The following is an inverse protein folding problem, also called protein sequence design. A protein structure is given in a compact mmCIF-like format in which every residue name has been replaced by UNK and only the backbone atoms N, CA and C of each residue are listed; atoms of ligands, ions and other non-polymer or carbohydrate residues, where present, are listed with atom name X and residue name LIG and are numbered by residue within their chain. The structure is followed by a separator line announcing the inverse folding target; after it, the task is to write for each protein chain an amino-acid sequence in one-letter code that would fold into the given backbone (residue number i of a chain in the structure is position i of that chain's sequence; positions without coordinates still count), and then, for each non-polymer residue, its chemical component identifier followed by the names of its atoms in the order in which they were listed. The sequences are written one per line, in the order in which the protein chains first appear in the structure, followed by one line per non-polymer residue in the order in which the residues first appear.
data_IF_019201521668
#
_entry.id   IF_019201521668
#
_cell.length_a   1.000
_cell.length_b   1.000
_cell.length_c   1.000
_cell.angle_alpha   90.00
_cell.angle_beta   90.00
_cell.angle_gamma   90.00
#
_symmetry.space_group_name_H-M   'P 1'
#
loop_
_entity.id
_entity.type
_entity.pdbx_description
1 polymer ?
#
# COMPACT_ATOMS: atom_id res chain seq x y z
N UNK A 1 -5.89 5.10 18.26
CA UNK A 1 -5.86 5.08 16.84
C UNK A 1 -5.64 4.38 15.94
N UNK A 2 -5.46 2.84 16.57
CA UNK A 2 -5.39 1.42 15.48
C UNK A 2 -6.86 0.67 15.85
N UNK A 3 -7.14 1.00 16.77
CA UNK A 3 -8.87 0.12 16.96
C UNK A 3 -9.63 0.61 16.01
N UNK A 4 -10.24 2.05 16.36
CA UNK A 4 -10.60 2.78 15.32
C UNK A 4 -10.74 2.37 13.72
N UNK A 5 -9.53 2.25 13.42
CA UNK A 5 -9.23 2.10 11.43
C UNK A 5 -9.90 0.88 11.37
N UNK A 6 -9.53 -0.26 12.56
CA UNK A 6 -9.62 -1.40 12.38
C UNK A 6 -11.06 -2.21 12.05
N UNK A 7 -11.61 -1.37 13.09
CA UNK A 7 -13.32 -1.49 12.88
C UNK A 7 -13.85 -1.16 11.57
N UNK A 8 -13.64 0.15 10.91
CA UNK A 8 -14.05 0.57 9.68
C UNK A 8 -13.48 -0.28 8.46
N UNK A 9 -12.26 -0.97 8.67
CA UNK A 9 -11.96 -1.92 7.73
C UNK A 9 -12.60 -2.60 7.62
N UNK A 10 -12.78 -3.46 8.68
CA UNK A 10 -13.76 -4.19 8.77
C UNK A 10 -15.07 -4.40 8.43
N UNK A 11 -15.90 -3.19 8.30
CA UNK A 11 -17.09 -3.24 7.90
C UNK A 11 -17.02 -2.63 6.45
N UNK A 12 -15.79 -2.06 5.95
CA UNK A 12 -15.74 -1.95 4.29
C UNK A 12 -15.40 -3.11 3.98
N UNK A 13 -14.37 -4.11 4.14
CA UNK A 13 -14.04 -5.48 3.67
C UNK A 13 -15.87 -6.46 3.49
N UNK A 14 -16.33 -6.13 4.36
CA UNK A 14 -17.92 -6.85 4.09
C UNK A 14 -18.90 -5.74 3.80
N UNK A 15 -18.73 -5.31 3.09
CA UNK A 15 -19.70 -4.37 2.11
C UNK A 15 -19.41 -4.45 1.00
N UNK A 16 -18.12 -4.06 0.80
CA UNK A 16 -17.38 -4.22 -0.99
C UNK A 16 -16.25 -4.77 -1.60
N UNK A 17 -16.38 -6.06 -0.60
CA UNK A 17 -15.15 -7.00 -0.54
C UNK A 17 -13.75 -6.64 -1.05
N UNK A 18 -13.04 -8.05 -0.25
CA UNK A 18 -11.70 -7.63 -0.69
C UNK A 18 -11.06 -6.87 -1.26
N UNK A 19 -11.68 -7.20 -2.78
CA UNK A 19 -10.68 -6.60 -3.81
C UNK A 19 -11.16 -5.31 -4.30
N UNK A 20 -12.08 -5.43 -3.78
CA UNK A 20 -12.42 -3.34 -4.19
C UNK A 20 -12.04 -2.30 -3.07
N UNK A 21 -11.69 -3.24 -1.91
CA UNK A 21 -11.52 -2.14 -0.68
C UNK A 21 -9.39 -2.06 -1.16
N UNK A 22 -8.89 -3.09 -1.57
CA UNK A 22 -7.65 -3.20 -1.96
C UNK A 22 -7.29 -2.06 -2.81
N UNK A 23 -8.24 -2.28 -3.79
CA UNK A 23 -7.99 -1.37 -5.59
C UNK A 23 -8.54 0.00 -4.90
N UNK A 24 -9.42 0.75 -3.96
CA UNK A 24 -9.88 1.72 -3.65
C UNK A 24 -8.47 2.18 -2.57
N UNK A 25 -7.81 1.91 -1.90
CA UNK A 25 -6.40 1.75 -1.12
C UNK A 25 -5.47 2.25 -1.57
N UNK A 26 -5.59 1.51 -2.91
CA UNK A 26 -4.00 1.60 -3.48
C UNK A 26 -4.75 2.76 -4.44
N UNK A 27 -5.72 3.43 -4.54
CA UNK A 27 -5.93 4.50 -5.54
C UNK A 27 -6.02 6.00 -4.81
N UNK A 28 -6.30 5.69 -3.42
CA UNK A 28 -6.07 6.97 -2.75
C UNK A 28 -4.57 7.18 -2.51
N UNK A 29 -3.76 5.83 -2.25
CA UNK A 29 -2.17 6.01 -2.22
C UNK A 29 -2.24 7.01 -3.35
N UNK A 30 -2.46 6.33 -4.29
CA UNK A 30 -1.42 6.68 -6.17
C UNK A 30 -1.78 8.03 -6.06
N UNK A 31 -3.35 8.62 -6.03
CA UNK A 31 -3.57 10.00 -5.88
C UNK A 31 -2.84 10.60 -4.81
N UNK A 32 -2.42 10.61 -3.77
CA UNK A 32 -1.75 10.97 -2.41
C UNK A 32 0.18 11.42 -2.76
N UNK A 33 0.41 10.28 -3.61
CA UNK A 33 1.72 10.26 -4.19
C UNK A 33 1.79 11.10 -5.07
N UNK A 34 1.14 11.23 -6.47
CA UNK A 34 0.71 12.32 -7.51
C UNK A 34 0.91 13.37 -6.97
N UNK A 35 0.15 13.70 -6.31
CA UNK A 35 -0.41 15.16 -5.61
C UNK A 35 0.80 15.54 -4.56
N UNK A 36 1.51 14.32 -4.14
CA UNK A 36 2.97 15.30 -3.29
C UNK A 36 3.78 15.49 -4.37
N UNK A 37 4.35 14.83 -5.23
CA UNK A 37 5.21 14.73 -6.14
C UNK A 37 5.19 16.07 -6.91
N UNK A 38 3.85 16.60 -7.37
CA UNK A 38 3.43 17.67 -8.18
C UNK A 38 3.81 19.14 -6.95
N UNK A 39 3.57 18.65 -5.81
CA UNK A 39 3.59 19.94 -4.81
C UNK A 39 5.29 19.68 -4.11
N UNK A 40 5.80 18.85 -4.39
CA UNK A 40 7.67 19.02 -3.79
C UNK A 40 8.23 20.03 -4.59
N UNK A 41 8.04 20.69 -5.31
CA UNK A 41 9.40 21.84 -5.40
C UNK A 41 8.83 23.67 -4.83
N UNK A 42 7.43 23.25 -4.45
CA UNK A 42 6.78 24.20 -3.70
C UNK A 42 6.86 23.85 -1.79
N UNK A 43 7.60 22.64 -1.72
CA UNK A 43 7.52 22.49 -0.13
C UNK A 43 8.14 23.43 0.94
N UNK A 44 8.28 24.35 0.53
CA UNK A 44 8.90 25.35 1.67
C UNK A 44 7.36 26.36 2.14
N UNK A 45 6.68 26.35 0.99
CA UNK A 45 5.43 26.76 1.34
C UNK A 45 4.04 26.23 1.91
N UNK A 46 4.15 25.05 1.64
CA UNK A 46 3.23 23.67 1.50
C UNK A 46 3.70 22.80 2.80
N UNK A 47 4.12 22.72 3.88
CA UNK A 47 4.80 21.94 4.76
C UNK A 47 4.02 21.27 5.67
N UNK A 48 2.93 21.83 5.85
CA UNK A 48 1.29 21.14 6.69
C UNK A 48 0.44 20.43 5.21
N UNK A 49 0.21 21.06 4.28
CA UNK A 49 -0.19 20.39 3.07
C UNK A 49 0.57 18.94 2.83
N UNK A 50 1.68 18.69 2.72
CA UNK A 50 2.42 17.66 2.47
C UNK A 50 2.51 16.55 3.32
N UNK A 51 2.58 17.29 4.86
CA UNK A 51 2.29 16.43 5.97
C UNK A 51 0.99 15.75 5.92
N UNK A 52 -0.27 16.50 5.80
CA UNK A 52 -1.69 15.80 5.48
C UNK A 52 -1.76 14.97 4.20
N UNK A 53 -1.08 15.13 3.22
CA UNK A 53 -0.94 14.61 1.83
C UNK A 53 -0.44 13.10 2.58
N UNK A 54 1.27 13.04 3.24
CA UNK A 54 1.67 11.67 3.66
C UNK A 54 0.70 11.02 4.59
N UNK A 55 -0.03 11.91 5.27
CA UNK A 55 -1.30 11.01 6.15
C UNK A 55 -2.36 9.98 5.82
N UNK A 56 -2.50 10.70 4.58
CA UNK A 56 -3.69 10.12 3.58
C UNK A 56 -2.86 8.88 3.26
N UNK A 57 -1.76 9.02 2.73
CA UNK A 57 -0.88 8.15 1.33
C UNK A 57 -0.80 6.44 2.71
N UNK A 58 -0.79 7.25 3.71
CA UNK A 58 -0.54 5.91 4.73
C UNK A 58 -1.25 5.01 5.35
N UNK A 59 -2.71 6.55 5.41
CA UNK A 59 -4.08 5.27 5.16
C UNK A 59 -4.62 4.73 4.33
N UNK A 60 -4.08 4.79 2.93
CA UNK A 60 -4.30 3.94 2.07
C UNK A 60 -3.31 2.73 1.87
N UNK A 61 -2.44 3.07 2.44
CA UNK A 61 -1.15 1.75 2.58
C UNK A 61 -1.72 0.71 3.61
N UNK A 62 -2.21 1.18 4.49
CA UNK A 62 -2.51 0.84 5.78
C UNK A 62 -4.13 0.01 5.21
N UNK A 63 -5.11 0.55 4.33
CA UNK A 63 -6.16 -0.68 4.09
C UNK A 63 -5.66 -1.60 2.99
N UNK A 64 -4.51 -1.30 2.22
CA UNK A 64 -4.59 -1.83 1.30
C UNK A 64 -3.34 -3.11 2.24
N UNK A 65 -2.59 -3.12 2.82
CA UNK A 65 -1.82 -3.60 3.81
C UNK A 65 -2.53 -4.95 4.85
N UNK A 66 -3.22 -4.05 5.36
CA UNK A 66 -4.51 -5.26 5.88
C UNK A 66 -5.10 -6.07 5.30
N UNK A 67 -5.38 -5.64 4.08
CA UNK A 67 -6.59 -6.46 3.24
C UNK A 67 -5.38 -7.45 2.70
N UNK A 68 -4.31 -7.48 2.08
CA UNK A 68 -3.44 -8.32 1.49
C UNK A 68 -2.99 -9.48 2.79
N UNK A 69 -3.00 -8.68 3.79
CA UNK A 69 -2.18 -10.06 4.84
C UNK A 69 -3.58 -10.82 5.41
N UNK A 70 -4.63 -10.24 5.18
CA UNK A 70 -6.31 -11.15 5.54
C UNK A 70 -6.03 -12.00 3.90
N UNK A 71 -6.07 -11.58 2.83
CA UNK A 71 -5.92 -12.98 1.75
C UNK A 71 -4.87 -13.91 2.02
N UNK A 72 -3.90 -13.38 2.36
CA UNK A 72 -2.72 -14.23 2.45
C UNK A 72 -2.89 -15.37 3.41
N UNK A 73 -3.29 -15.38 4.34
CA UNK A 73 -3.16 -15.96 5.74
C UNK A 73 -4.58 -17.32 5.10
N UNK A 74 -5.68 -16.40 4.17
CA UNK A 74 -6.62 -17.29 4.41
C UNK A 74 -6.70 -18.15 3.65
N UNK A 75 -5.43 -18.24 2.45
CA UNK A 75 -4.84 -19.48 1.98
C UNK A 75 -4.57 -20.33 2.74
N UNK A 76 -3.91 -20.40 3.77
CA UNK A 76 -3.39 -21.55 4.72
C UNK A 76 -3.88 -21.85 5.95
N UNK A 77 -5.56 -21.88 6.32
CA UNK A 77 -6.12 -22.10 7.67
C UNK A 77 -5.46 -22.70 8.57
N UNK A 78 -5.27 -24.01 8.58
CA UNK A 78 -4.24 -25.23 9.13
C UNK A 78 -3.30 -24.43 9.73
N UNK A 79 -2.54 -23.78 8.92
CA UNK A 79 -0.76 -22.87 9.04
C UNK A 79 -0.81 -21.58 9.18
N UNK A 80 -2.09 -21.07 9.94
CA UNK A 80 -2.13 -19.42 9.34
C UNK A 80 -0.78 -18.85 10.03
N UNK A 81 -0.41 -19.57 11.41
CA UNK A 81 0.66 -19.33 12.43
C UNK A 81 1.72 -18.83 11.56
N UNK A 82 2.02 -20.50 11.14
CA UNK A 82 3.42 -19.97 9.95
C UNK A 82 3.47 -19.18 8.84
N UNK A 83 2.25 -19.00 8.09
CA UNK A 83 1.47 -18.37 7.04
C UNK A 83 1.39 -16.31 7.48
N UNK A 84 1.68 -15.94 8.60
CA UNK A 84 1.53 -14.80 8.84
C UNK A 84 3.04 -14.42 9.18
N UNK A 85 3.57 -15.10 9.54
CA UNK A 85 5.06 -15.33 10.11
C UNK A 85 5.89 -15.08 8.80
N UNK A 86 5.80 -15.69 8.19
CA UNK A 86 6.24 -15.22 6.54
C UNK A 86 5.76 -13.82 5.73
N UNK A 87 4.73 -13.79 6.16
CA UNK A 87 4.58 -12.82 5.26
C UNK A 87 4.98 -11.40 6.54
N UNK A 88 5.03 -11.28 7.26
CA UNK A 88 5.38 -10.77 8.03
C UNK A 88 7.00 -10.49 8.12
N UNK A 89 7.76 -11.43 7.66
CA UNK A 89 9.19 -11.19 7.74
C UNK A 89 9.52 -10.78 6.31
N UNK A 90 9.01 -11.51 5.08
CA UNK A 90 9.04 -10.79 4.09
C UNK A 90 8.82 -9.56 3.61
N UNK A 91 7.17 -8.98 4.76
CA UNK A 91 7.10 -7.48 4.09
C UNK A 91 8.21 -6.47 5.03
N UNK A 92 8.71 -7.27 6.19
CA UNK A 92 9.51 -6.47 6.82
C UNK A 92 11.13 -6.03 6.02
N UNK A 93 11.59 -6.83 5.42
CA UNK A 93 12.61 -7.22 4.82
C UNK A 93 12.40 -6.51 3.32
N UNK A 94 11.48 -6.62 2.86
CA UNK A 94 11.63 -5.15 2.06
C UNK A 94 10.63 -4.06 1.92
N UNK A 95 10.48 -3.78 3.05
CA UNK A 95 10.14 -2.28 3.40
C UNK A 95 11.58 -2.13 4.08
N UNK A 96 12.30 -2.86 5.00
CA UNK A 96 14.23 -2.07 5.29
C UNK A 96 14.53 -2.43 3.85
N UNK A 97 15.16 -2.92 2.88
CA UNK A 97 15.39 -2.91 1.67
C UNK A 97 15.24 -1.12 1.20
N UNK A 98 13.87 -1.16 0.69
CA UNK A 98 13.26 -0.27 0.34
C UNK A 98 13.50 0.97 0.74
N UNK A 99 13.41 1.16 2.18
CA UNK A 99 13.56 2.09 3.14
C UNK A 99 15.00 2.79 3.08
N UNK A 100 15.91 1.46 2.99
CA UNK A 100 17.37 1.86 2.85
C UNK A 100 18.00 2.35 1.50
N UNK A 101 17.41 1.98 0.61
CA UNK A 101 17.46 2.47 -0.63
C UNK A 101 17.16 4.13 -0.95
N UNK A 102 15.59 4.29 -0.33
CA UNK A 102 15.78 5.15 -0.54
C UNK A 102 16.19 6.69 0.47
N UNK A 103 16.62 6.02 1.83
CA UNK A 103 17.27 7.00 2.59
C UNK A 103 18.86 6.80 1.78
N UNK A 104 19.47 6.11 0.97
CA UNK A 104 20.57 6.37 0.26
C UNK A 104 20.62 7.44 -0.47
N UNK A 105 19.29 7.53 -1.07
CA UNK A 105 19.07 8.38 -2.54
C UNK A 105 18.87 9.52 -1.87
N UNK A 106 18.55 9.70 -0.66
CA UNK A 106 18.06 11.31 0.09
C UNK A 106 19.30 12.12 -0.28
N UNK A 107 19.01 13.06 -0.66
CA UNK A 107 19.96 14.80 -0.91
C UNK A 107 19.10 15.79 -0.01
N UNK A 108 18.25 15.38 0.85
CA UNK A 108 17.86 16.76 1.17
C UNK A 108 16.55 17.69 0.85
N UNK A 109 16.10 16.91 -0.40
CA UNK A 109 15.03 17.81 -1.20
C UNK A 109 13.52 16.85 -1.14
N UNK A 110 12.68 17.68 -1.01
CA UNK A 110 11.17 16.53 -0.53
C UNK A 110 10.44 15.78 -2.03
N UNK A 111 11.43 16.20 -2.80
CA UNK A 111 11.09 15.19 -4.51
C UNK A 111 11.30 13.98 -3.93
N UNK A 112 12.80 13.41 -3.27
CA UNK A 112 12.99 12.03 -3.87
C UNK A 112 12.14 11.26 -3.15
N UNK A 113 11.44 11.71 -1.44
CA UNK A 113 10.67 10.59 -0.85
C UNK A 113 9.67 10.47 -1.40
N UNK A 114 9.12 11.47 -2.06
CA UNK A 114 7.71 11.94 -3.00
C UNK A 114 7.52 10.70 -4.05
N UNK A 115 8.66 10.83 -4.96
CA UNK A 115 9.04 9.89 -6.02
C UNK A 115 8.92 8.54 -5.33
N UNK A 116 9.54 7.97 -4.55
CA UNK A 116 9.92 6.65 -3.58
C UNK A 116 8.77 6.30 -3.49
N UNK A 117 7.61 6.95 -2.81
CA UNK A 117 6.44 7.13 -2.60
C UNK A 117 5.37 6.47 -4.07
N UNK A 118 5.55 7.11 -4.77
CA UNK A 118 4.88 6.93 -5.98
C UNK A 118 5.69 5.67 -6.69
N UNK A 119 6.88 5.80 -7.05
CA UNK A 119 7.27 4.27 -7.29
C UNK A 119 6.24 2.77 -6.72
N UNK A 120 6.78 3.27 -5.38
CA UNK A 120 6.00 1.78 -4.64
C UNK A 120 4.41 1.82 -5.10
N UNK A 121 3.50 2.93 -4.78
CA UNK A 121 2.66 2.81 -5.17
C UNK A 121 2.31 1.83 -6.78
N UNK A 122 2.94 2.56 -7.37
CA UNK A 122 2.87 2.02 -9.56
C UNK A 122 3.08 0.71 -8.98
N UNK A 123 4.02 0.11 -8.60
CA UNK A 123 4.61 -1.51 -8.52
C UNK A 123 3.73 -2.26 -7.84
N UNK A 124 3.09 -1.58 -6.50
CA UNK A 124 1.99 -2.19 -5.98
C UNK A 124 0.37 -2.40 -7.14
N UNK A 125 0.32 -1.39 -7.77
CA UNK A 125 -0.95 -1.64 -8.81
C UNK A 125 -0.67 -2.03 -10.18
N UNK A 126 0.94 -2.34 -10.37
CA UNK A 126 0.94 -3.28 -11.30
C UNK A 126 0.75 -4.59 -10.61
N UNK A 127 1.78 -4.89 -9.83
CA UNK A 127 1.40 -6.38 -9.33
C UNK A 127 0.05 -6.70 -9.12
N UNK A 128 -0.83 -5.95 -8.24
CA UNK A 128 -2.29 -6.21 -8.07
C UNK A 128 -2.75 -6.82 -9.54
N UNK A 129 -2.18 -5.59 -10.79
CA UNK A 129 -3.40 -6.17 -11.92
C UNK A 129 -2.60 -7.24 -12.68
N UNK A 130 -1.45 -7.39 -11.98
CA UNK A 130 -0.95 -8.85 -13.10
C UNK A 130 -0.97 -10.19 -12.37
N UNK A 131 -1.71 -10.06 -11.09
CA UNK A 131 -2.45 -11.02 -10.12
C UNK A 131 -4.00 -11.18 -11.15
N UNK A 132 -4.43 -10.24 -11.07
CA UNK A 132 -5.65 -10.26 -11.17
C UNK A 132 -6.25 -10.70 -12.68
N UNK A 133 -4.88 -10.82 -13.66
CA UNK A 133 -5.07 -10.63 -15.03
C UNK A 133 -4.94 -12.78 -14.91
N UNK A 134 -4.07 -13.21 -14.30
CA UNK A 134 -3.69 -14.33 -14.06
C UNK A 134 -5.02 -15.29 -13.90
N UNK A 135 -6.00 -14.55 -13.10
CA UNK A 135 -6.77 -15.19 -12.32
C UNK A 135 -8.31 -15.48 -13.24
N UNK A 136 -8.77 -13.94 -14.26
CA UNK A 136 -8.90 -14.03 -15.09
C UNK A 136 -8.86 -15.17 -16.24
N UNK A 137 -7.76 -15.69 -16.67
CA UNK A 137 -7.42 -16.65 -17.66
C UNK A 137 -7.49 -17.88 -16.96
N UNK A 138 -7.69 -18.12 -15.67
CA UNK A 138 -7.12 -19.65 -14.64
C UNK A 138 -8.95 -19.67 -15.17
N UNK A 139 -9.82 -18.72 -14.75
CA UNK A 139 -11.70 -19.11 -15.03
C UNK A 139 -11.83 -19.44 -16.35
N UNK A 140 -11.21 -19.10 -17.41
CA UNK A 140 -11.64 -19.13 -19.18
C UNK A 140 -11.21 -20.56 -19.76
N UNK A 141 -10.06 -21.27 -18.78
CA UNK A 141 -9.51 -22.63 -19.16
C UNK A 141 -10.26 -23.77 -18.72
N UNK A 142 -11.78 -23.49 -17.91
CA UNK A 142 -12.52 -24.57 -17.21
C UNK A 142 -14.25 -24.74 -18.18
#
# INVERSE_FOLDING_TARGET
GCMTGSRSNARLVMRFGLNRTMKAGLAISLCSAIYMALLAPAASHYLYTLASLSSVFFLGVGLTSSNASMGAISLFPRRAGSASAVYGFTHALLAAVVGAAAGAAYRGRLLEPALAMLICAVLAITGLWLINRKSAMSHSAV
#
